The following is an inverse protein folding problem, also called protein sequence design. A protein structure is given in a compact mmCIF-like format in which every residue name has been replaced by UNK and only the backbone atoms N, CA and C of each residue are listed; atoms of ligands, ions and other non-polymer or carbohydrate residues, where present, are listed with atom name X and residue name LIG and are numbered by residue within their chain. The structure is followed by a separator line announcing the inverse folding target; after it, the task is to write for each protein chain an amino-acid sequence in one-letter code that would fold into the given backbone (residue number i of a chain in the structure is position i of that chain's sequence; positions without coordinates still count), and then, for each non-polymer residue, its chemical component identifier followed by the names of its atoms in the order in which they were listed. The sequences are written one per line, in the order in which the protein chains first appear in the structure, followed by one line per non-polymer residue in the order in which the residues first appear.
data_IF_096264122620
#
_entry.id   IF_096264122620
#
_cell.length_a   1.000
_cell.length_b   1.000
_cell.length_c   1.000
_cell.angle_alpha   90.00
_cell.angle_beta   90.00
_cell.angle_gamma   90.00
#
_symmetry.space_group_name_H-M   'P 1'
#
loop_
_entity.id
_entity.type
_entity.pdbx_description
1 polymer ?
#
# COMPACT_ATOMS: atom_id res chain seq x y z
N UNK A 1 34.38 6.99 -14.59
CA UNK A 1 33.97 5.91 -14.11
C UNK A 1 32.91 6.62 -13.39
N UNK A 2 31.60 6.09 -13.44
CA UNK A 2 30.08 6.34 -13.35
C UNK A 2 29.95 5.43 -12.01
N UNK A 3 29.97 5.52 -10.71
CA UNK A 3 29.43 4.42 -9.53
C UNK A 3 28.92 3.68 -10.70
N UNK A 4 28.76 2.58 -10.42
CA UNK A 4 27.52 1.52 -11.04
C UNK A 4 26.66 1.70 -9.56
N UNK A 5 25.23 2.06 -10.14
CA UNK A 5 24.58 1.91 -9.16
C UNK A 5 24.05 0.85 -8.94
N UNK A 6 24.27 0.66 -7.44
CA UNK A 6 23.77 -0.84 -6.47
C UNK A 6 22.13 -0.61 -7.30
N UNK A 7 21.73 -1.57 -7.80
CA UNK A 7 20.61 -2.01 -8.51
C UNK A 7 19.73 -2.12 -6.97
N UNK A 8 20.00 -2.84 -6.32
CA UNK A 8 19.39 -3.32 -4.69
C UNK A 8 19.30 -2.07 -4.05
N UNK A 9 20.06 -1.21 -3.88
CA UNK A 9 19.70 0.09 -3.48
C UNK A 9 18.81 0.48 -4.15
N UNK A 10 19.00 0.95 -5.30
CA UNK A 10 17.85 1.75 -6.28
C UNK A 10 16.05 1.56 -6.02
N UNK A 11 15.90 0.57 -5.82
CA UNK A 11 14.50 0.52 -5.51
C UNK A 11 13.84 0.71 -4.51
N UNK A 12 14.55 0.69 -2.88
CA UNK A 12 14.78 1.30 -1.85
C UNK A 12 14.65 2.80 -1.90
N UNK A 13 15.85 3.48 -2.57
CA UNK A 13 15.55 4.60 -2.51
C UNK A 13 14.77 5.78 -3.31
N UNK A 14 14.22 4.85 -4.64
CA UNK A 14 13.05 5.58 -5.27
C UNK A 14 11.72 5.15 -4.20
N UNK A 15 11.81 4.34 -3.78
CA UNK A 15 10.53 4.19 -2.76
C UNK A 15 10.50 4.92 -1.94
N UNK A 16 11.62 5.59 -1.40
CA UNK A 16 11.87 6.71 -0.07
C UNK A 16 11.79 8.06 -0.41
N UNK A 17 11.83 7.94 -1.83
CA UNK A 17 11.80 9.49 -2.35
C UNK A 17 9.92 9.52 -2.42
N UNK A 18 9.60 8.71 -2.51
CA UNK A 18 8.06 8.21 -3.06
C UNK A 18 7.55 8.74 -1.82
N UNK A 19 7.98 7.83 -0.82
CA UNK A 19 7.60 8.41 0.42
C UNK A 19 7.44 10.11 1.54
N UNK A 20 8.64 10.77 0.40
CA UNK A 20 9.00 11.84 0.51
C UNK A 20 7.81 12.54 0.18
N UNK A 21 7.38 12.38 -1.48
CA UNK A 21 6.42 12.99 -1.68
C UNK A 21 4.92 12.55 -1.00
N UNK A 22 4.32 11.56 -0.72
CA UNK A 22 3.58 11.54 0.61
C UNK A 22 3.40 12.09 1.19
N UNK A 23 4.84 12.09 2.18
CA UNK A 23 4.17 13.03 3.53
C UNK A 23 4.18 14.73 2.77
N UNK A 24 4.57 14.92 1.59
CA UNK A 24 3.91 16.74 1.16
C UNK A 24 2.81 16.50 0.88
N UNK A 25 2.06 15.52 0.36
CA UNK A 25 0.38 15.34 0.20
C UNK A 25 0.33 14.99 -1.77
N UNK A 26 1.63 14.69 -1.74
CA UNK A 26 1.58 14.86 -3.34
C UNK A 26 1.68 13.34 -4.01
N UNK A 27 0.49 12.32 -3.40
CA UNK A 27 0.19 11.40 -3.42
C UNK A 27 0.39 10.34 -5.14
N UNK A 28 -0.55 11.63 -6.09
CA UNK A 28 -0.26 10.66 -7.10
C UNK A 28 1.10 10.48 -7.95
N UNK A 29 1.89 11.56 -7.42
CA UNK A 29 3.69 11.51 -8.06
C UNK A 29 4.06 10.48 -6.89
N UNK A 30 3.94 10.23 -5.56
CA UNK A 30 4.29 9.03 -4.82
C UNK A 30 4.08 8.02 -5.70
N UNK A 31 2.61 7.55 -5.67
CA UNK A 31 2.28 6.27 -6.67
C UNK A 31 2.99 6.36 -8.02
N UNK A 32 3.79 6.91 -8.91
CA UNK A 32 4.41 6.43 -10.04
C UNK A 32 5.93 6.39 -9.20
N UNK A 33 5.97 6.93 -7.98
CA UNK A 33 7.86 6.35 -7.85
C UNK A 33 7.48 5.03 -6.63
N UNK A 34 6.42 4.39 -6.52
CA UNK A 34 6.26 3.14 -5.45
C UNK A 34 6.12 2.16 -7.09
N UNK A 35 5.17 2.61 -7.87
CA UNK A 35 5.35 1.51 -9.21
C UNK A 35 6.40 1.30 -9.48
N UNK A 36 7.05 2.22 -9.76
CA UNK A 36 8.75 2.10 -10.58
C UNK A 36 10.02 1.16 -9.70
N UNK A 37 9.67 1.23 -8.34
CA UNK A 37 10.03 0.52 -7.11
C UNK A 37 9.96 -0.57 -7.12
N UNK A 38 8.71 -0.70 -7.36
CA UNK A 38 8.20 -2.34 -7.54
C UNK A 38 8.77 -3.11 -8.68
N UNK A 39 8.68 -2.12 -9.76
CA UNK A 39 9.10 -2.68 -10.99
C UNK A 39 10.57 -2.86 -10.98
N UNK A 40 11.42 -2.42 -10.52
CA UNK A 40 13.04 -2.49 -10.09
C UNK A 40 13.24 -3.33 -8.87
N UNK A 41 12.58 -3.65 -7.81
CA UNK A 41 12.62 -4.31 -7.06
C UNK A 41 12.53 -6.14 -7.65
N UNK A 42 11.11 -5.92 -8.71
CA UNK A 42 11.13 -7.06 -9.45
C UNK A 42 12.22 -7.64 -10.13
N UNK A 43 12.40 -6.81 -10.99
CA UNK A 43 13.79 -7.14 -12.13
C UNK A 43 14.86 -7.18 -11.44
N UNK A 44 15.25 -7.22 -9.96
CA UNK A 44 16.76 -7.24 -9.13
C UNK A 44 16.21 -8.92 -8.33
N UNK A 45 15.13 -9.19 -8.21
CA UNK A 45 14.39 -10.36 -7.23
C UNK A 45 14.78 -9.87 -6.21
N UNK A 46 14.44 -8.97 -6.15
CA UNK A 46 14.65 -8.21 -4.58
C UNK A 46 13.50 -9.54 -3.30
N UNK A 47 14.44 -9.58 -2.17
CA UNK A 47 13.29 -9.95 -1.60
C UNK A 47 11.75 -9.86 -1.29
N UNK A 48 10.78 -10.34 -0.96
CA UNK A 48 9.69 -10.10 -1.42
C UNK A 48 8.81 -9.19 -0.06
N UNK A 49 9.78 -8.98 1.05
CA UNK A 49 9.56 -8.13 2.22
C UNK A 49 9.37 -6.58 1.56
N UNK A 50 10.31 -6.55 0.80
CA UNK A 50 10.51 -5.07 -0.08
C UNK A 50 8.66 -4.84 -1.21
N UNK A 51 8.22 -5.49 -1.75
CA UNK A 51 7.42 -5.90 -2.42
C UNK A 51 5.85 -5.64 -1.95
N UNK A 52 6.47 -6.31 -0.82
CA UNK A 52 4.91 -6.01 0.90
C UNK A 52 5.14 -4.95 0.93
N UNK A 53 6.22 -4.40 1.69
CA UNK A 53 6.66 -2.69 1.75
C UNK A 53 6.02 -1.70 0.99
N UNK A 54 6.20 -1.84 -0.43
CA UNK A 54 5.87 -0.75 -1.04
C UNK A 54 4.41 -1.26 -1.39
N UNK A 55 3.76 -2.06 -1.79
CA UNK A 55 2.44 -2.42 -2.05
C UNK A 55 1.53 -0.99 -0.81
N UNK A 56 2.24 -1.53 0.82
CA UNK A 56 1.64 -0.84 1.86
C UNK A 56 1.49 0.38 1.33
N UNK A 57 2.68 1.39 0.78
CA UNK A 57 2.61 2.62 0.58
C UNK A 57 1.98 2.64 -1.05
N UNK A 58 1.53 1.98 -1.79
CA UNK A 58 0.59 2.06 -2.78
C UNK A 58 -0.92 2.20 -2.28
N UNK A 59 -0.95 1.49 -1.72
CA UNK A 59 -2.56 1.33 -0.76
C UNK A 59 -2.82 2.84 -0.17
N UNK A 60 -2.49 3.01 0.48
CA UNK A 60 -2.37 4.16 1.44
C UNK A 60 -2.12 5.54 0.70
N UNK A 61 -1.37 5.77 -0.85
CA UNK A 61 -1.48 7.15 -1.32
C UNK A 61 -2.42 6.78 -2.32
N UNK A 62 -2.95 5.25 -2.79
CA UNK A 62 -4.77 5.24 -3.07
C UNK A 62 -5.93 5.77 -2.67
N UNK A 63 -5.80 5.26 -1.20
CA UNK A 63 -6.86 5.75 -0.14
C UNK A 63 -6.73 7.10 0.93
N UNK A 64 -5.84 7.94 0.32
CA UNK A 64 -5.26 9.22 0.42
C UNK A 64 -5.48 10.20 -0.51
N UNK A 65 -5.90 9.65 -1.63
CA UNK A 65 -6.59 10.48 -2.80
C UNK A 65 -7.98 10.10 -3.27
N UNK A 66 -8.85 9.11 -2.71
CA UNK A 66 -9.97 8.88 -2.64
C UNK A 66 -9.93 7.78 -3.32
N UNK A 67 -9.25 7.19 -3.89
CA UNK A 67 -9.17 6.01 -4.78
C UNK A 67 -9.84 4.67 -3.67
N UNK A 68 -10.54 4.44 -2.73
CA UNK A 68 -10.97 3.70 -2.17
C UNK A 68 -11.63 2.55 -2.63
N UNK A 69 -12.23 2.55 -3.91
CA UNK A 69 -12.75 1.30 -4.65
C UNK A 69 -11.62 0.59 -5.12
N UNK A 70 -10.88 1.01 -5.46
CA UNK A 70 -9.36 0.58 -6.28
C UNK A 70 -8.35 0.63 -5.54
N UNK A 71 -8.22 1.23 -3.67
CA UNK A 71 -7.11 0.77 -2.45
C UNK A 71 -7.82 -0.59 -2.36
N UNK A 72 -9.21 -0.98 -2.07
CA UNK A 72 -9.84 -2.48 -1.31
C UNK A 72 -9.91 -3.41 -2.08
N UNK A 73 -10.29 -3.03 -3.73
CA UNK A 73 -9.81 -4.06 -4.92
C UNK A 73 -8.18 -4.51 -4.96
N UNK A 74 -7.28 -3.74 -4.62
CA UNK A 74 -5.93 -4.64 -4.66
C UNK A 74 -5.36 -5.24 -3.15
N UNK A 75 -6.22 -4.09 -2.00
CA UNK A 75 -5.62 -5.13 -1.21
C UNK A 75 -6.58 -6.37 -0.77
N UNK A 76 -7.52 -6.65 -1.58
CA UNK A 76 -8.13 -8.16 -1.05
C UNK A 76 -7.70 -8.80 -1.99
N UNK A 77 -7.28 -8.59 -3.52
CA UNK A 77 -6.11 -9.45 -4.67
C UNK A 77 -4.96 -9.63 -3.69
N UNK A 78 -4.40 -8.72 -3.30
CA UNK A 78 -3.32 -9.05 -2.14
C UNK A 78 -3.25 -10.13 -1.44
N UNK A 79 -4.22 -10.10 -0.38
CA UNK A 79 -4.43 -11.15 0.33
C UNK A 79 -5.26 -12.20 0.10
N UNK A 80 -5.67 -12.48 -1.15
CA UNK A 80 -6.37 -13.59 -1.63
C UNK A 80 -5.07 -14.52 -2.28
N UNK A 81 -4.14 -13.26 -2.68
CA UNK A 81 -2.66 -13.91 -3.21
C UNK A 81 -1.99 -14.39 -2.49
N UNK A 82 -1.67 -13.81 -1.11
CA UNK A 82 -0.60 -14.09 0.06
C UNK A 82 -1.14 -15.51 0.96
N UNK A 83 -2.58 -15.45 0.64
CA UNK A 83 -3.69 -17.05 1.18
C UNK A 83 -2.89 -17.82 0.00
N UNK A 84 -2.85 -17.72 -1.07
CA UNK A 84 -2.89 -18.65 -2.01
C UNK A 84 -1.03 -19.24 -2.39
N UNK A 85 -0.09 -18.85 -2.12
CA UNK A 85 1.36 -18.81 -1.86
C UNK A 85 1.44 -19.79 -1.43
N UNK A 86 0.27 -19.73 0.14
CA UNK A 86 0.98 -21.11 1.08
C UNK A 86 0.91 -22.37 0.81
N UNK A 87 -0.58 -22.73 -0.49
CA UNK A 87 -0.98 -23.66 -0.61
C UNK A 87 -2.10 -24.55 1.00
N UNK A 88 -1.11 -26.05 0.80
CA UNK A 88 -1.78 -27.05 1.96
C UNK A 88 -0.80 -26.28 3.23
N UNK A 89 0.09 -25.48 2.98
CA UNK A 89 0.99 -25.27 4.12
C UNK A 89 0.19 -24.57 5.17
N UNK A 90 0.73 -24.90 6.85
CA UNK A 90 0.55 -23.95 7.68
C UNK A 90 1.02 -22.13 7.60
N UNK A 91 0.47 -20.86 7.59
CA UNK A 91 0.87 -19.89 7.58
C UNK A 91 1.66 -19.56 8.74
N UNK A 92 3.00 -19.00 8.65
CA UNK A 92 3.92 -18.07 9.68
C UNK A 92 3.10 -17.00 10.35
N UNK A 93 3.64 -16.74 11.64
CA UNK A 93 3.20 -15.85 12.34
C UNK A 93 3.32 -13.71 11.26
N UNK A 94 4.15 -14.54 10.39
CA UNK A 94 4.67 -13.22 9.96
C UNK A 94 3.40 -13.10 8.94
N UNK A 95 3.39 -14.29 7.72
CA UNK A 95 2.46 -14.27 6.91
C UNK A 95 0.71 -14.22 7.07
N UNK A 96 0.61 -14.66 8.29
CA UNK A 96 -1.23 -14.35 9.26
C UNK A 96 -1.40 -12.77 9.33
N UNK A 97 -0.27 -12.13 10.36
CA UNK A 97 -0.15 -10.53 10.35
C UNK A 97 0.01 -9.69 8.72
N UNK A 98 0.78 -10.22 8.13
CA UNK A 98 0.64 -9.74 6.51
C UNK A 98 -0.47 -9.81 5.98
N UNK A 99 -0.73 -10.90 5.88
CA UNK A 99 -2.69 -10.83 5.42
C UNK A 99 -3.75 -10.46 6.16
N UNK A 100 -3.25 -10.04 7.33
CA UNK A 100 -4.56 -9.54 8.12
C UNK A 100 -4.77 -7.94 7.92
N UNK A 101 -3.46 -7.42 7.84
CA UNK A 101 -2.96 -6.01 7.67
C UNK A 101 -3.69 -5.83 5.97
N UNK A 102 -3.66 -6.76 5.46
CA UNK A 102 -3.76 -6.44 3.88
C UNK A 102 -5.73 -6.14 4.01
N UNK A 103 -6.23 -7.21 5.09
CA UNK A 103 -7.67 -7.34 5.35
C UNK A 103 -8.34 -6.10 5.76
N UNK A 104 -7.43 -5.58 6.33
CA UNK A 104 -8.05 -4.28 7.05
C UNK A 104 -7.89 -2.99 6.35
N UNK A 105 -6.85 -3.15 5.49
CA UNK A 105 -6.79 -2.10 4.16
C UNK A 105 -7.69 -1.95 3.35
N UNK A 106 -8.71 -3.31 2.74
CA UNK A 106 -9.45 -3.72 2.41
C UNK A 106 -10.90 -3.17 3.33
N UNK A 107 -11.18 -3.85 4.68
CA UNK A 107 -11.92 -3.27 5.23
C UNK A 107 -12.67 -1.95 5.38
N UNK A 108 -11.28 -1.38 5.87
CA UNK A 108 -11.44 0.06 6.16
C UNK A 108 -11.84 1.34 4.46
N UNK A 109 -11.37 1.10 3.36
CA UNK A 109 -11.34 1.14 2.19
C UNK A 109 -12.72 0.89 1.72
N UNK A 110 -13.37 0.19 1.50
CA UNK A 110 -14.80 -0.61 1.61
C UNK A 110 -15.86 -0.30 2.58
N UNK A 111 -15.48 0.60 3.88
CA UNK A 111 -16.38 1.54 4.43
C UNK A 111 -16.25 3.15 3.90
N UNK A 112 -14.79 3.35 3.30
CA UNK A 112 -14.68 4.78 2.78
C UNK A 112 -15.83 5.28 1.82
N UNK A 113 -15.85 3.63 0.85
CA UNK A 113 -16.47 3.59 -0.35
C UNK A 113 -18.03 3.63 -0.38
N UNK A 114 -18.44 3.08 1.06
CA UNK A 114 -19.57 3.05 1.62
C UNK A 114 -20.51 1.23 1.27
N UNK A 115 -19.48 0.53 0.90
CA UNK A 115 -19.78 -0.80 1.26
C UNK A 115 -18.98 -0.94 2.30
N UNK A 116 -20.90 -1.15 3.53
CA UNK A 116 -21.11 -1.55 4.87
C UNK A 116 -20.55 -3.15 5.06
N UNK A 117 -21.12 -3.79 3.81
CA UNK A 117 -21.12 -5.15 3.82
C UNK A 117 -20.07 -6.08 3.77
N UNK A 118 -19.38 -5.58 2.74
CA UNK A 118 -18.32 -6.42 2.53
C UNK A 118 -17.12 -5.80 3.19
N UNK A 119 -17.02 -4.84 4.07
CA UNK A 119 -16.22 -4.12 5.02
C UNK A 119 -16.42 -4.67 5.88
N UNK A 120 -16.99 -5.42 6.62
CA UNK A 120 -17.39 -6.10 8.09
C UNK A 120 -16.58 -7.75 7.65
N UNK A 121 -16.97 -8.16 6.32
CA UNK A 121 -16.59 -9.23 5.98
C UNK A 121 -15.03 -9.31 6.11
N UNK A 122 -14.32 -8.04 5.36
CA UNK A 122 -13.11 -8.06 5.64
C UNK A 122 -12.55 -8.13 7.00
N UNK A 123 -12.84 -6.89 7.50
CA UNK A 123 -12.92 -6.58 8.93
C UNK A 123 -12.61 -7.61 9.61
N UNK A 124 -14.04 -8.73 10.03
CA UNK A 124 -13.87 -9.81 10.70
C UNK A 124 -12.92 -10.75 10.42
N UNK A 125 -12.59 -10.96 8.90
CA UNK A 125 -11.03 -11.92 7.96
C UNK A 125 -10.27 -11.80 8.74
N UNK A 126 -9.89 -10.15 8.92
CA UNK A 126 -8.84 -9.36 9.52
C UNK A 126 -8.38 -10.09 10.89
N UNK A 127 -9.44 -9.81 11.59
CA UNK A 127 -9.44 -10.60 13.19
C UNK A 127 -9.30 -11.67 13.26
N UNK A 128 -9.91 -12.59 12.92
CA UNK A 128 -9.79 -14.13 12.82
C UNK A 128 -8.60 -14.31 12.40
N UNK A 129 -7.92 -13.85 12.07
CA UNK A 129 -6.13 -14.15 11.47
C UNK A 129 -5.40 -13.49 12.90
N UNK A 130 -5.49 -12.44 13.13
CA UNK A 130 -5.08 -10.72 14.00
C UNK A 130 -5.30 -10.88 14.94
N UNK A 131 -6.04 -11.00 16.05
CA UNK A 131 -6.74 -10.86 17.06
C UNK A 131 -6.23 -9.18 17.94
N UNK A 132 -5.17 -8.66 17.51
CA UNK A 132 -4.68 -7.73 17.86
C UNK A 132 -4.93 -6.30 16.89
N UNK A 133 -5.86 -6.11 16.10
CA UNK A 133 -5.70 -5.34 15.43
C UNK A 133 -7.36 -4.23 16.04
N UNK A 134 -7.08 -3.23 17.21
CA UNK A 134 -7.56 -2.62 17.61
C UNK A 134 -8.51 -1.74 16.43
N UNK A 135 -7.91 -1.49 15.66
CA UNK A 135 -9.13 -0.66 14.27
C UNK A 135 -10.21 -1.15 14.34
N UNK A 136 -9.74 -2.72 13.37
CA UNK A 136 -10.20 -3.26 12.74
C UNK A 136 -11.77 -3.57 13.68
N UNK A 137 -11.72 -4.01 15.09
CA UNK A 137 -12.43 -3.81 16.04
C UNK A 137 -13.30 -3.12 16.48
N UNK A 138 -12.82 -1.85 16.84
CA UNK A 138 -13.63 -0.53 16.81
C UNK A 138 -14.50 0.01 15.29
N UNK A 139 -14.05 -0.24 14.24
CA UNK A 139 -15.04 -0.70 13.10
C UNK A 139 -16.00 -1.32 12.85
N UNK A 140 -15.44 -2.88 13.45
CA UNK A 140 -16.76 -4.00 13.39
C UNK A 140 -17.96 -3.20 13.86
N UNK A 141 -17.19 -3.04 15.53
CA UNK A 141 -18.41 -2.75 16.67
C UNK A 141 -19.07 -1.69 16.31
N UNK A 142 -18.73 -0.33 15.83
CA UNK A 142 -19.39 0.56 15.25
C UNK A 142 -20.35 0.57 14.10
N UNK A 143 -20.00 -0.53 12.85
CA UNK A 143 -20.87 -1.09 11.98
C UNK A 143 -21.69 -1.60 12.65
N UNK A 144 -21.29 -2.94 13.54
CA UNK A 144 -22.85 -3.44 14.17
C UNK A 144 -23.83 -3.07 14.72
N UNK A 145 -23.42 -1.62 15.57
CA UNK A 145 -24.45 -1.26 15.79
C UNK A 145 -25.09 0.16 15.37
N UNK A 146 -24.90 -0.59 13.50
CA UNK A 146 -25.61 0.75 12.61
C UNK A 146 -25.38 2.19 13.02
N UNK A 147 -23.93 2.75 13.44
CA UNK A 147 -23.32 3.58 13.51
C UNK A 147 -22.68 3.75 11.86
N UNK A 148 -22.70 5.13 11.37
CA UNK A 148 -22.29 5.49 10.50
C UNK A 148 -20.81 5.82 11.16
N UNK A 149 -19.47 5.89 10.01
CA UNK A 149 -18.30 6.17 10.62
C UNK A 149 -17.94 7.50 9.64
N UNK A 150 -18.11 8.57 10.29
CA UNK A 150 -18.01 9.65 9.33
C UNK A 150 -16.39 9.74 8.89
N UNK A 151 -16.04 10.02 8.12
CA UNK A 151 -14.58 10.37 7.80
C UNK A 151 -13.88 11.27 8.70
N UNK A 152 -13.86 11.77 9.41
CA UNK A 152 -13.35 12.70 10.94
C UNK A 152 -12.69 11.59 11.80
N UNK A 153 -13.92 11.19 12.49
CA UNK A 153 -13.59 9.35 13.12
C UNK A 153 -13.01 8.30 12.31
N UNK A 154 -13.90 8.04 11.72
CA UNK A 154 -12.56 7.30 10.83
C UNK A 154 -10.86 7.83 10.53
N UNK A 155 -10.63 8.84 10.03
CA UNK A 155 -9.28 9.69 10.32
C UNK A 155 -8.80 9.51 11.76
N UNK A 156 -9.53 9.96 12.65
CA UNK A 156 -9.11 9.48 14.28
C UNK A 156 -8.51 7.90 14.44
N UNK A 157 -9.33 7.27 14.55
CA UNK A 157 -9.35 5.66 14.84
C UNK A 157 -7.98 5.33 14.30
N UNK A 158 -8.06 5.55 12.78
CA UNK A 158 -6.41 5.47 12.08
C UNK A 158 -5.07 6.13 12.68
N UNK A 159 -5.41 6.98 13.27
CA UNK A 159 -4.43 8.08 13.65
C UNK A 159 -3.62 7.21 15.16
N UNK A 160 -4.97 7.04 15.85
CA UNK A 160 -4.70 6.38 17.29
C UNK A 160 -4.23 5.20 17.36
N UNK A 161 -4.72 4.63 16.13
CA UNK A 161 -3.78 2.91 16.08
C UNK A 161 -2.42 2.78 14.74
N UNK A 162 -2.28 3.77 14.86
CA UNK A 162 -0.82 3.74 13.89
C UNK A 162 -0.87 3.41 12.96
N UNK A 163 -2.33 3.05 11.39
CA UNK A 163 -2.71 2.73 10.51
C UNK A 163 -1.33 3.06 9.28
N UNK A 164 -0.81 4.32 9.43
CA UNK A 164 -0.50 4.64 7.75
C UNK A 164 1.09 4.24 8.01
N UNK A 165 1.39 3.35 7.16
CA UNK A 165 2.76 3.11 6.61
C UNK A 165 4.05 4.02 6.92
N UNK A 166 3.32 5.14 5.76
CA UNK A 166 4.66 6.29 5.58
C UNK A 166 4.21 7.33 6.79
N UNK A 167 5.51 7.90 7.53
CA UNK A 167 5.40 8.56 8.37
C UNK A 167 7.06 9.53 8.63
N UNK A 168 6.33 10.67 9.09
CA UNK A 168 7.91 11.28 9.31
C UNK A 168 8.82 10.99 10.40
N UNK A 169 8.60 10.15 11.15
CA UNK A 169 10.28 9.47 12.63
C UNK A 169 10.29 8.05 11.40
N UNK A 170 9.46 7.45 10.62
CA UNK A 170 10.63 6.46 9.52
C UNK A 170 11.05 6.52 8.01
N UNK A 171 10.54 7.99 7.87
CA UNK A 171 11.02 7.95 6.19
C UNK A 171 12.80 8.92 6.22
N UNK A 172 13.36 8.76 5.81
CA UNK A 172 15.00 8.71 5.80
C UNK A 172 15.32 9.23 4.36
N UNK A 173 15.23 10.59 4.70
CA UNK A 173 15.52 11.00 3.33
C UNK A 173 17.08 11.46 2.73
N UNK A 174 17.92 10.68 3.38
CA UNK A 174 19.28 10.47 2.44
C UNK A 174 19.33 9.25 2.09
N UNK A 175 18.40 8.57 2.02
CA UNK A 175 18.44 7.44 1.18
C UNK A 175 17.55 7.79 -0.09
N UNK A 176 16.67 8.54 -0.29
CA UNK A 176 15.89 9.06 -1.33
C UNK A 176 16.93 9.22 -2.55
N UNK A 177 16.56 8.62 -3.81
CA UNK A 177 17.04 8.92 -5.18
C UNK A 177 15.86 8.69 -6.40
N UNK A 178 16.62 9.50 -7.38
CA UNK A 178 15.84 9.70 -8.31
C UNK A 178 15.76 8.50 -9.10
N UNK A 179 15.36 7.56 -9.77
CA UNK A 179 15.34 6.73 -11.12
C UNK A 179 16.07 7.34 -11.84
N UNK A 180 17.60 6.64 -12.65
CA UNK A 180 18.09 7.51 -14.03
C UNK A 180 17.35 6.99 -15.19
N UNK A 181 16.24 6.26 -15.48
CA UNK A 181 15.44 6.06 -16.15
C UNK A 181 13.90 7.35 -16.25
N UNK A 182 13.96 8.13 -16.45
CA UNK A 182 13.13 8.84 -16.94
C UNK A 182 12.13 8.39 -17.24
N UNK A 183 10.60 8.75 -17.78
CA UNK A 183 9.39 8.42 -18.40
C UNK A 183 10.44 8.71 -19.67
N UNK A 184 10.37 7.78 -20.99
CA UNK A 184 10.19 7.56 -22.28
C UNK A 184 9.08 7.42 -22.35
N UNK A 185 8.58 8.95 -23.03
CA UNK A 185 7.78 9.96 -24.03
C UNK A 185 8.36 9.01 -25.04
N UNK A 186 7.01 8.49 -25.91
CA UNK A 186 7.61 7.84 -26.90
C UNK A 186 7.61 9.51 -28.00
N UNK A 187 8.66 9.45 -28.84
CA UNK A 187 8.91 10.58 -29.58
C UNK A 187 8.29 9.96 -31.07
N UNK A 188 6.68 10.50 -31.11
CA UNK A 188 5.79 10.23 -32.41
C UNK A 188 6.89 10.81 -33.76
N UNK A 189 7.46 10.08 -34.01
CA UNK A 189 8.24 10.87 -35.25
C UNK A 189 6.74 11.28 -36.09
N UNK A 190 6.77 12.70 -36.45
CA UNK A 190 5.96 13.25 -37.71
C UNK A 190 6.54 12.63 -39.18
N UNK A 191 5.30 12.24 -40.10
CA UNK A 191 5.58 11.66 -41.34
C UNK A 191 5.64 13.23 -42.17
N UNK A 192 7.33 13.30 -42.36
CA UNK A 192 7.43 14.46 -43.68
C UNK A 192 6.41 13.92 -44.63
N UNK A 193 5.85 14.57 -45.56
CA UNK A 193 4.90 14.72 -46.29
C UNK A 193 6.33 14.91 -47.87
N UNK A 194 6.54 14.04 -48.61
CA UNK A 194 6.98 14.59 -49.99
C UNK A 194 5.83 13.91 -51.03
#
# INVERSE_FOLDING_TARGET
MTPAIDVHRLHAGVAEAGKLLALKGRHDEALAKYREALRLAHGVRAPQVFARHYLHCVLESLERTGANEQAAMLAHEAACSAAAELGDGTPSDFQRRDRACLLERCGVNRLKAGDVTGARESLAAAIALDGALPLSRDLLAWTARGLGVPAVRMAEAQRAHGYWTVRADTVDSARACESPVGPKEPRIKEPMHG
#
